data_IF_533651578157
#
_entry.id   IF_533651578157
#
_cell.length_a   1.000
_cell.length_b   1.000
_cell.length_c   1.000
_cell.angle_alpha   90.00
_cell.angle_beta   90.00
_cell.angle_gamma   90.00
#
_symmetry.space_group_name_H-M   'P 1'
#
loop_
_entity.id
_entity.type
_entity.pdbx_description
1 polymer ?
#
# COMPACT_ATOMS: atom_id res chain seq x y z
N UNK A 1 83.58 1.61 4.24
CA UNK A 1 82.66 1.42 3.26
C UNK A 1 81.71 0.43 3.55
N UNK A 2 81.40 -0.69 4.68
CA UNK A 2 80.21 -2.06 4.07
C UNK A 2 79.28 -1.68 5.08
N UNK A 3 79.61 -0.86 6.23
CA UNK A 3 77.87 -0.26 7.17
C UNK A 3 76.98 0.07 6.11
N UNK A 4 76.74 0.63 5.23
CA UNK A 4 76.13 1.34 4.50
C UNK A 4 74.99 0.59 3.90
N UNK A 5 75.46 -0.64 3.28
CA UNK A 5 74.82 -1.49 2.31
C UNK A 5 73.07 -2.04 3.42
N UNK A 6 73.47 -2.85 4.82
CA UNK A 6 72.30 -3.01 5.57
C UNK A 6 70.71 -2.48 6.10
N UNK A 7 71.29 -0.92 6.02
CA UNK A 7 70.29 -0.05 5.95
C UNK A 7 69.26 -0.13 4.70
N UNK A 8 69.97 0.09 3.86
CA UNK A 8 69.37 0.47 2.18
C UNK A 8 68.55 -1.23 1.95
N UNK A 9 68.76 -2.27 2.04
CA UNK A 9 68.17 -3.61 2.08
C UNK A 9 67.03 -3.65 3.06
N UNK A 10 66.85 -2.94 4.51
CA UNK A 10 65.64 -2.64 5.13
C UNK A 10 64.53 -1.45 4.96
N UNK A 11 65.37 -0.69 4.57
CA UNK A 11 64.32 0.13 3.91
C UNK A 11 63.40 0.11 2.54
N UNK A 12 64.08 -0.79 1.67
CA UNK A 12 63.57 -1.35 0.52
C UNK A 12 62.44 -2.46 1.07
N UNK A 13 62.52 -3.27 2.25
CA UNK A 13 61.59 -4.55 2.47
C UNK A 13 60.40 -3.47 3.26
N UNK A 14 60.90 -2.58 4.48
CA UNK A 14 59.81 -1.83 4.44
C UNK A 14 58.89 -0.97 2.98
N UNK A 15 59.44 -0.43 2.31
CA UNK A 15 58.90 0.51 1.07
C UNK A 15 58.20 -0.77 0.17
N UNK A 16 58.60 -1.89 0.06
CA UNK A 16 57.56 -3.25 -0.46
C UNK A 16 56.33 -3.42 0.58
N UNK A 17 56.82 -3.74 1.63
CA UNK A 17 55.65 -3.89 2.57
C UNK A 17 54.65 -2.75 2.74
N UNK A 18 55.09 -1.53 2.72
CA UNK A 18 53.98 -0.17 2.48
C UNK A 18 53.15 -0.17 1.18
N UNK A 19 54.18 -0.72 -0.04
CA UNK A 19 53.96 -0.42 -0.82
C UNK A 19 52.54 -1.46 -1.23
N UNK A 20 52.71 -2.92 -0.70
CA UNK A 20 52.15 -4.21 -1.10
C UNK A 20 50.59 -3.59 0.18
N UNK A 21 50.73 -3.18 1.19
CA UNK A 21 49.89 -2.86 2.39
C UNK A 21 48.93 -1.79 1.69
N UNK A 22 49.33 -0.38 0.58
CA UNK A 22 48.49 0.60 0.00
C UNK A 22 47.98 -0.35 -1.26
N UNK A 23 48.51 -0.80 -1.63
CA UNK A 23 48.15 -1.97 -2.72
C UNK A 23 47.01 -3.09 -2.51
N UNK A 24 47.23 -3.56 -1.39
CA UNK A 24 46.28 -4.57 -1.03
C UNK A 24 44.92 -3.57 -0.34
N UNK A 25 45.11 -2.73 0.50
CA UNK A 25 44.01 -1.42 1.20
C UNK A 25 43.30 -0.58 0.11
N UNK A 26 44.10 -0.40 -0.86
CA UNK A 26 43.56 0.25 -2.18
C UNK A 26 42.27 -0.77 -2.79
N UNK A 27 42.85 -1.97 -2.74
CA UNK A 27 41.94 -2.90 -3.53
C UNK A 27 40.94 -3.33 -2.53
N UNK A 28 41.25 -3.27 -0.89
CA UNK A 28 39.80 -3.67 -0.04
C UNK A 28 38.97 -2.49 -0.13
N UNK A 29 39.05 -1.04 -0.53
CA UNK A 29 38.24 -0.02 -0.93
C UNK A 29 37.53 -0.35 -2.28
N UNK A 30 37.69 -1.42 -2.73
CA UNK A 30 36.72 -1.43 -4.20
C UNK A 30 36.05 -2.38 -3.93
N UNK A 31 35.95 -3.50 -2.64
CA UNK A 31 35.11 -4.72 -1.90
C UNK A 31 33.66 -4.19 -1.37
N UNK A 32 33.02 -2.90 -1.94
CA UNK A 32 31.71 -2.77 -1.18
C UNK A 32 30.86 -3.42 -2.55
N UNK A 33 31.48 -4.24 -2.50
CA UNK A 33 30.13 -4.79 -3.44
C UNK A 33 28.75 -4.68 -2.79
N UNK A 34 28.00 -3.89 -2.97
CA UNK A 34 27.10 -3.46 -2.41
C UNK A 34 26.26 -4.28 -3.52
N UNK A 35 25.47 -5.26 -3.55
CA UNK A 35 24.80 -5.71 -3.96
C UNK A 35 23.37 -5.25 -3.89
N UNK A 36 22.98 -4.36 -4.80
CA UNK A 36 21.89 -3.07 -5.08
C UNK A 36 21.18 -4.18 -5.97
N UNK A 37 19.91 -4.78 -4.69
CA UNK A 37 18.68 -5.76 -4.96
C UNK A 37 18.13 -4.77 -4.83
N UNK A 38 17.10 -4.89 -5.98
CA UNK A 38 15.86 -3.52 -6.09
C UNK A 38 15.15 -4.78 -5.14
N UNK A 39 14.08 -3.90 -4.22
CA UNK A 39 12.60 -4.08 -3.73
C UNK A 39 11.36 -3.94 -4.33
N UNK A 40 10.89 -4.49 -4.58
CA UNK A 40 9.37 -4.72 -5.20
C UNK A 40 8.17 -4.98 -3.86
N UNK A 41 7.70 -3.84 -3.60
CA UNK A 41 6.20 -3.51 -2.41
C UNK A 41 5.37 -4.06 -3.24
N UNK A 42 4.39 -4.82 -2.88
CA UNK A 42 2.83 -5.11 -3.70
C UNK A 42 2.02 -5.37 -2.06
N UNK A 43 1.16 -4.48 -2.96
CA UNK A 43 -0.02 -4.15 -2.36
C UNK A 43 -1.51 -4.71 -2.79
N UNK A 44 -2.62 -4.63 -2.37
CA UNK A 44 -3.94 -4.81 -2.61
C UNK A 44 -5.16 -3.64 -2.15
N UNK A 45 -5.77 -3.50 -2.57
CA UNK A 45 -6.70 -2.45 -2.04
C UNK A 45 -7.89 -2.82 -3.04
N UNK A 46 -9.35 -2.81 -2.13
CA UNK A 46 -9.21 -2.98 -0.29
C UNK A 46 -8.37 -4.59 0.04
N UNK A 47 -8.15 -4.44 1.13
CA UNK A 47 -7.47 -5.86 1.64
C UNK A 47 -9.04 -7.62 1.31
N UNK A 48 -8.37 -8.41 1.15
CA UNK A 48 -8.94 -9.83 1.32
C UNK A 48 -9.93 -9.41 0.02
N UNK A 49 -9.58 -8.72 -1.06
CA UNK A 49 -10.37 -8.78 -1.89
C UNK A 49 -10.12 -9.91 -3.44
N UNK A 50 -8.79 -10.48 -3.15
CA UNK A 50 -8.29 -10.81 -4.24
C UNK A 50 -6.83 -11.86 -3.70
N UNK A 51 -6.44 -12.38 -5.08
CA UNK A 51 -5.32 -12.89 -4.64
C UNK A 51 -4.22 -12.66 -5.45
N UNK A 52 -3.05 -11.69 -5.29
CA UNK A 52 -1.68 -11.39 -6.08
C UNK A 52 -0.63 -12.69 -6.17
N UNK A 53 -0.47 -12.74 -7.32
CA UNK A 53 1.00 -13.92 -7.16
C UNK A 53 2.18 -13.10 -7.79
N UNK A 54 3.07 -12.86 -7.32
CA UNK A 54 3.53 -13.10 -6.16
C UNK A 54 2.91 -12.13 -4.74
N UNK A 55 2.54 -12.55 -3.47
CA UNK A 55 1.87 -12.21 -2.82
C UNK A 55 1.83 -10.80 -2.37
N UNK A 56 1.23 -9.84 -1.76
CA UNK A 56 1.16 -8.72 -1.36
C UNK A 56 2.26 -8.97 0.23
N UNK A 57 3.02 -7.99 -0.03
CA UNK A 57 4.39 -7.92 0.85
C UNK A 57 5.90 -7.24 0.41
N UNK A 58 6.90 -6.90 0.94
CA UNK A 58 7.90 -6.76 0.25
C UNK A 58 8.48 -7.70 0.04
N UNK A 59 9.21 -7.98 -1.86
CA UNK A 59 10.07 -8.91 -2.37
C UNK A 59 11.42 -8.16 -2.71
N UNK A 60 12.51 -9.08 -3.05
CA UNK A 60 13.87 -8.74 -2.78
C UNK A 60 13.98 -9.79 -4.23
N UNK A 61 14.56 -8.80 -5.48
CA UNK A 61 15.00 -9.64 -6.30
C UNK A 61 16.37 -8.83 -7.25
N UNK A 62 16.91 -9.53 -8.15
CA UNK A 62 18.24 -9.07 -8.80
C UNK A 62 18.11 -8.06 -9.34
N UNK A 63 18.78 -7.02 -9.69
CA UNK A 63 18.71 -6.06 -10.52
C UNK A 63 18.63 -6.74 -12.15
N UNK A 64 17.09 -5.83 -12.61
CA UNK A 64 17.28 -6.04 -14.18
C UNK A 64 16.36 -7.12 -14.16
N UNK A 65 15.36 -8.24 -13.23
CA UNK A 65 14.89 -8.94 -13.17
C UNK A 65 13.35 -8.72 -14.05
N UNK A 66 12.86 -9.49 -14.44
CA UNK A 66 11.69 -8.94 -15.05
C UNK A 66 11.45 -9.90 -14.28
N UNK A 67 9.87 -9.58 -13.02
CA UNK A 67 8.45 -10.41 -12.35
C UNK A 67 7.62 -10.46 -13.18
N UNK A 68 6.95 -11.51 -13.43
CA UNK A 68 5.54 -11.73 -13.83
C UNK A 68 4.26 -11.65 -12.63
N UNK A 69 3.28 -10.32 -12.60
CA UNK A 69 2.65 -10.16 -11.55
C UNK A 69 0.92 -10.75 -12.17
N UNK A 70 0.39 -11.21 -10.95
CA UNK A 70 -1.21 -11.89 -11.63
C UNK A 70 -1.73 -11.65 -10.59
N UNK A 71 -2.91 -11.21 -10.64
CA UNK A 71 -4.12 -10.57 -9.99
C UNK A 71 -5.33 -11.44 -10.10
N UNK A 72 -5.76 -12.36 -9.30
CA UNK A 72 -7.15 -13.05 -9.45
C UNK A 72 -7.89 -12.48 -8.21
N UNK A 73 -9.30 -11.98 -8.83
CA UNK A 73 -10.01 -11.35 -8.08
C UNK A 73 -10.88 -12.46 -7.46
N UNK A 74 -11.63 -12.10 -5.94
CA UNK A 74 -12.16 -13.22 -4.97
C UNK A 74 -13.61 -13.37 -5.96
N UNK A 75 -14.53 -13.67 -5.65
CA UNK A 75 -16.28 -13.52 -5.86
C UNK A 75 -17.00 -12.45 -5.44
N UNK A 76 -17.27 -11.79 -6.64
CA UNK A 76 -17.80 -10.32 -5.88
C UNK A 76 -17.18 -9.25 -6.55
N UNK A 77 -15.91 -9.25 -6.89
CA UNK A 77 -15.04 -8.52 -6.87
C UNK A 77 -14.21 -8.89 -8.59
N UNK A 78 -13.43 -7.65 -9.30
CA UNK A 78 -12.88 -7.64 -10.58
C UNK A 78 -12.11 -6.70 -10.44
N UNK A 79 -11.13 -6.82 -11.02
CA UNK A 79 -9.52 -6.56 -10.61
C UNK A 79 -9.82 -5.51 -11.84
N UNK A 80 -8.78 -3.86 -11.66
CA UNK A 80 -9.57 -2.82 -12.11
C UNK A 80 -8.11 -2.66 -12.95
N UNK A 81 -7.56 -2.06 -11.88
CA UNK A 81 -5.87 -1.92 -12.55
C UNK A 81 -4.85 -2.48 -11.88
N UNK A 82 -3.23 -1.48 -12.41
CA UNK A 82 -2.24 -1.91 -11.35
C UNK A 82 -2.19 -0.63 -11.23
N UNK A 83 -1.87 0.28 -10.28
CA UNK A 83 -1.55 1.18 -9.78
C UNK A 83 0.47 1.23 -9.51
N UNK A 84 1.31 1.78 -10.51
CA UNK A 84 2.99 1.99 -10.96
C UNK A 84 3.26 1.66 -11.84
N UNK A 85 4.63 1.48 -11.45
CA UNK A 85 5.60 0.92 -12.88
C UNK A 85 4.77 0.06 -13.30
N UNK A 86 4.66 -0.82 -14.01
CA UNK A 86 4.01 -1.91 -15.01
C UNK A 86 3.92 -1.80 -16.57
N UNK A 87 4.46 -2.92 -17.16
CA UNK A 87 4.42 -2.61 -18.43
C UNK A 87 2.82 -2.65 -19.33
N UNK A 88 1.66 -3.06 -18.86
CA UNK A 88 0.57 -3.25 -18.83
C UNK A 88 -0.35 -2.85 -17.59
N UNK A 89 -0.89 -2.06 -17.09
CA UNK A 89 -1.75 -1.43 -16.32
C UNK A 89 -3.11 -2.53 -15.51
N UNK A 90 -3.84 -2.48 -16.78
CA UNK A 90 -5.55 -2.68 -17.23
C UNK A 90 -5.72 -4.26 -17.14
N UNK A 91 -4.21 -5.31 -17.58
CA UNK A 91 -3.69 -6.65 -17.51
C UNK A 91 -4.19 -7.08 -16.07
N UNK A 92 -5.07 -8.07 -15.67
CA UNK A 92 -4.21 -9.05 -14.81
C UNK A 92 -3.20 -10.02 -14.44
N UNK A 93 -3.01 -10.04 -15.54
CA UNK A 93 -1.10 -10.75 -16.05
C UNK A 93 -0.65 -9.46 -16.59
N UNK A 94 0.87 -8.72 -15.55
CA UNK A 94 1.45 -8.01 -16.27
C UNK A 94 3.06 -8.41 -16.03
N UNK A 95 4.02 -7.96 -16.67
CA UNK A 95 5.36 -7.59 -15.82
C UNK A 95 5.90 -6.08 -15.42
N UNK A 96 6.87 -6.42 -14.93
CA UNK A 96 7.58 -5.92 -14.07
C UNK A 96 9.01 -5.50 -14.23
N UNK A 97 9.81 -4.67 -15.16
CA UNK A 97 11.15 -4.51 -14.85
C UNK A 97 11.91 -4.00 -13.68
N UNK A 98 12.75 -5.09 -12.63
CA UNK A 98 13.11 -4.34 -11.45
C UNK A 98 14.36 -3.80 -12.02
N UNK A 99 14.19 -2.60 -12.11
CA UNK A 99 15.71 -1.64 -12.51
C UNK A 99 16.36 -0.54 -11.13
N UNK A 100 14.95 -0.48 -10.49
CA UNK A 100 15.17 0.10 -9.44
C UNK A 100 13.69 -0.33 -8.16
N UNK A 101 13.92 0.39 -6.87
CA UNK A 101 12.60 -0.32 -6.12
C UNK A 101 11.92 0.43 -6.52
N UNK A 102 10.58 -0.43 -6.73
CA UNK A 102 9.52 0.16 -7.00
C UNK A 102 8.14 -0.34 -5.69
N UNK A 103 7.04 0.27 -6.29
CA UNK A 103 5.50 0.19 -5.22
C UNK A 103 4.73 -0.26 -6.21
N UNK A 104 4.09 -1.41 -5.91
CA UNK A 104 2.95 -1.68 -7.45
C UNK A 104 1.55 -1.91 -6.00
N UNK A 105 0.71 -1.49 -6.51
CA UNK A 105 -0.99 -1.98 -5.99
C UNK A 105 -2.14 -2.41 -7.23
N UNK A 106 -2.48 -3.83 -6.27
CA UNK A 106 -3.60 -4.21 -7.22
C UNK A 106 -5.19 -3.16 -6.63
N UNK A 107 -5.85 -3.01 -7.46
CA UNK A 107 -6.87 -2.02 -7.19
C UNK A 107 -7.98 -3.06 -7.73
N UNK A 108 -8.88 -3.67 -7.41
CA UNK A 108 -9.73 -3.99 -6.89
C UNK A 108 -11.55 -3.52 -6.62
N UNK A 109 -12.30 -3.71 -7.17
CA UNK A 109 -13.98 -3.22 -7.33
C UNK A 109 -14.65 -3.86 -7.39
N UNK A 110 -15.82 -4.09 -6.43
CA UNK A 110 -17.19 -5.53 -6.41
C UNK A 110 -17.68 -5.11 -7.64
N UNK A 111 -17.70 -6.23 -8.19
CA UNK A 111 -18.18 -6.58 -9.36
C UNK A 111 -20.04 -6.22 -9.30
N UNK A 112 -20.55 -5.27 -10.02
CA UNK A 112 -21.98 -5.41 -10.20
C UNK A 112 -22.58 -7.17 -11.11
N UNK A 113 -22.70 -7.64 -10.47
CA UNK A 113 -23.77 -8.96 -11.30
C UNK A 113 -25.22 -7.89 -11.51
N UNK A 114 -25.02 -7.89 -12.67
CA UNK A 114 -26.62 -7.65 -13.39
C UNK A 114 -27.44 -8.61 -13.40
N UNK A 115 -28.26 -9.35 -12.36
CA UNK A 115 -29.07 -10.50 -12.77
C UNK A 115 -30.22 -9.91 -13.48
N UNK A 116 -30.06 -8.98 -14.27
CA UNK A 116 -30.94 -8.83 -15.12
C UNK A 116 -31.47 -9.49 -15.94
N UNK A 117 -30.82 -10.86 -16.38
CA UNK A 117 -31.31 -11.42 -17.47
C UNK A 117 -31.66 -12.76 -16.85
N UNK A 118 -31.89 -13.54 -15.95
CA UNK A 118 -32.61 -14.42 -15.71
C UNK A 118 -34.10 -14.05 -15.67
N UNK A 119 -34.64 -13.33 -16.69
CA UNK A 119 -35.74 -13.43 -16.72
C UNK A 119 -35.88 -14.82 -17.82
N UNK A 120 -36.60 -15.97 -17.20
CA UNK A 120 -36.26 -17.52 -17.25
C UNK A 120 -36.47 -17.59 -19.28
N UNK A 121 -35.32 -18.74 -19.74
CA UNK A 121 -35.23 -18.94 -21.15
C UNK A 121 -37.11 -19.33 -21.21
N UNK A 122 -38.06 -18.31 -21.78
CA UNK A 122 -39.33 -18.34 -22.37
C UNK A 122 -39.52 -19.57 -23.46
N UNK A 123 -39.24 -20.39 -23.24
CA UNK A 123 -39.03 -21.91 -24.05
C UNK A 123 -40.80 -21.96 -24.22
N UNK A 124 -41.19 -21.08 -25.37
CA UNK A 124 -42.63 -21.02 -25.83
C UNK A 124 -43.15 -22.55 -25.52
N UNK A 125 -43.43 -23.08 -24.51
CA UNK A 125 -44.66 -24.35 -24.29
C UNK A 125 -46.10 -23.92 -24.10
N UNK A 126 -47.21 -23.98 -25.16
CA UNK A 126 -48.36 -23.42 -24.75
C UNK A 126 -48.98 -25.00 -24.44
N UNK A 127 -49.30 -24.67 -23.49
CA UNK A 127 -50.24 -25.94 -22.82
C UNK A 127 -49.74 -27.18 -21.78
N UNK A 128 -48.84 -26.73 -20.67
CA UNK A 128 -48.33 -27.63 -19.63
C UNK A 128 -48.33 -26.91 -18.52
N UNK A 129 -49.65 -27.04 -18.00
CA UNK A 129 -49.68 -26.70 -16.17
C UNK A 129 -51.20 -26.95 -15.15
N UNK A 130 -52.28 -28.10 -15.95
CA UNK A 130 -52.66 -28.77 -14.91
C UNK A 130 -52.16 -28.84 -14.01
N UNK A 131 -53.11 -28.62 -12.96
CA UNK A 131 -52.62 -28.87 -11.30
C UNK A 131 -51.64 -28.27 -10.24
N UNK A 132 -52.25 -28.01 -9.15
CA UNK A 132 -52.00 -27.63 -8.15
C UNK A 132 -51.19 -26.69 -7.91
N UNK A 133 -51.70 -25.21 -7.10
CA UNK A 133 -52.57 -24.80 -6.12
C UNK A 133 -53.52 -23.54 -5.75
N UNK A 134 -55.08 -24.07 -5.96
CA UNK A 134 -55.98 -23.13 -6.21
C UNK A 134 -55.96 -23.04 -4.30
N UNK A 135 -55.40 -21.90 -3.89
CA UNK A 135 -55.60 -21.76 -2.59
C UNK A 135 -56.45 -19.99 -2.61
N UNK A 136 -57.72 -20.04 -2.95
CA UNK A 136 -58.73 -19.60 -2.75
C UNK A 136 -58.90 -18.94 -1.30
N UNK A 137 -58.72 -17.35 -1.31
CA UNK A 137 -58.33 -16.95 -0.12
C UNK A 137 -59.96 -16.39 0.50
N UNK A 138 -60.95 -17.48 0.61
CA UNK A 138 -62.18 -17.02 0.68
C UNK A 138 -62.61 -17.32 1.81
N UNK A 139 -61.68 -18.04 2.85
CA UNK A 139 -62.55 -18.83 3.46
C UNK A 139 -62.25 -18.33 5.20
N UNK A 140 -61.35 -16.86 5.25
CA UNK A 140 -60.80 -16.73 6.59
C UNK A 140 -62.02 -15.21 7.03
N UNK A 141 -63.40 -15.36 6.36
CA UNK A 141 -64.32 -14.44 7.09
C UNK A 141 -65.29 -15.19 7.89
N UNK A 142 -64.70 -14.99 9.09
CA UNK A 142 -66.23 -14.67 10.31
C UNK A 142 -66.60 -15.49 11.25
N UNK A 143 -66.12 -15.06 12.72
CA UNK A 143 -66.44 -14.50 13.66
C UNK A 143 -65.58 -14.38 14.69
N UNK A 144 -65.61 -13.29 15.03
CA UNK A 144 -66.60 -12.56 16.44
C UNK A 144 -65.24 -12.73 17.53
N UNK A 145 -64.72 -11.37 18.55
CA UNK A 145 -65.62 -10.40 19.02
C UNK A 145 -64.71 -9.44 19.34
N UNK A 146 -64.29 -8.00 19.72
CA UNK A 146 -65.26 -6.85 20.11
C UNK A 146 -64.36 -5.91 20.09
N UNK A 147 -65.22 -4.83 20.42
CA UNK A 147 -64.73 -3.31 19.92
C UNK A 147 -64.07 -2.48 20.80
N UNK A 148 -63.43 -1.46 20.41
CA UNK A 148 -62.54 -0.41 21.30
C UNK A 148 -61.97 0.48 20.56
N UNK A 149 -62.38 1.97 20.27
CA UNK A 149 -61.96 3.01 19.42
C UNK A 149 -60.52 3.36 19.87
N UNK A 150 -59.77 4.28 18.81
CA UNK A 150 -59.00 4.97 18.99
C UNK A 150 -58.52 5.69 18.14
N UNK A 151 -58.92 7.02 17.87
CA UNK A 151 -58.15 7.66 16.48
C UNK A 151 -56.46 7.70 17.11
N UNK A 152 -56.10 7.78 15.50
CA UNK A 152 -54.37 7.61 15.59
C UNK A 152 -53.68 7.86 14.11
N UNK A 153 -53.84 8.30 13.21
CA UNK A 153 -53.10 8.69 12.38
C UNK A 153 -51.12 8.38 13.11
N UNK A 154 -51.01 7.25 12.44
CA UNK A 154 -49.32 7.40 12.53
C UNK A 154 -48.77 7.54 11.11
N UNK A 155 -48.45 9.21 11.08
CA UNK A 155 -47.69 9.36 10.15
C UNK A 155 -46.28 8.72 10.63
N UNK A 156 -46.17 7.41 9.96
CA UNK A 156 -44.71 6.95 10.28
C UNK A 156 -43.90 7.79 8.71
N UNK A 157 -43.70 9.20 9.36
CA UNK A 157 -42.30 9.70 8.27
C UNK A 157 -41.00 9.15 9.32
N UNK A 158 -40.71 8.23 9.20
CA UNK A 158 -39.50 7.65 9.16
C UNK A 158 -38.53 7.22 7.85
N UNK A 159 -38.63 9.47 8.08
CA UNK A 159 -36.92 8.92 7.04
C UNK A 159 -35.68 8.08 7.68
N UNK A 160 -35.12 7.15 6.41
CA UNK A 160 -34.28 6.05 6.97
C UNK A 160 -33.27 7.06 7.65
N UNK A 161 -32.80 6.77 8.74
CA UNK A 161 -31.34 7.46 9.39
C UNK A 161 -30.37 7.65 8.61
N UNK A 162 -30.21 8.34 8.38
CA UNK A 162 -28.91 8.72 7.38
C UNK A 162 -27.55 8.18 8.64
N UNK A 163 -26.90 7.27 8.11
CA UNK A 163 -25.61 6.94 8.90
C UNK A 163 -25.06 8.00 9.14
N UNK A 164 -24.58 7.64 10.87
CA UNK A 164 -24.09 8.91 11.53
C UNK A 164 -23.07 9.17 10.42
N UNK A 165 -23.15 11.05 9.81
CA UNK A 165 -22.14 11.29 9.03
C UNK A 165 -20.73 11.37 9.82
N UNK A 166 -19.59 11.23 9.31
CA UNK A 166 -18.44 10.84 10.17
C UNK A 166 -18.18 12.43 10.92
N UNK A 167 -18.19 12.52 11.63
CA UNK A 167 -17.75 14.03 12.13
C UNK A 167 -16.73 14.35 11.47
N UNK A 168 -16.81 15.64 11.02
CA UNK A 168 -15.79 16.44 10.32
C UNK A 168 -14.53 16.20 10.84
N UNK A 169 -13.42 15.87 10.24
CA UNK A 169 -12.26 15.21 10.97
C UNK A 169 -11.79 16.90 11.68
N UNK A 170 -11.26 16.91 13.01
CA UNK A 170 -10.59 17.96 13.30
C UNK A 170 -9.34 18.34 12.24
N UNK A 171 -9.21 19.88 12.17
CA UNK A 171 -8.10 20.36 11.04
C UNK A 171 -6.93 19.81 11.02
N UNK A 172 -6.18 19.69 10.18
CA UNK A 172 -4.73 18.89 10.87
C UNK A 172 -4.18 19.71 11.63
N UNK A 173 -3.69 19.26 12.43
CA UNK A 173 -3.13 19.86 13.64
C UNK A 173 -1.63 20.48 12.47
N UNK A 174 -1.27 21.67 12.51
CA UNK A 174 -0.49 22.09 11.30
C UNK A 174 0.83 22.02 12.19
N UNK A 175 1.64 21.44 11.84
CA UNK A 175 2.87 20.74 12.34
C UNK A 175 3.54 21.90 12.95
N UNK A 176 3.52 22.09 14.30
CA UNK A 176 4.45 22.82 14.68
C UNK A 176 5.69 23.09 14.29
N UNK A 177 6.38 24.30 13.52
CA UNK A 177 7.92 23.35 12.77
C UNK A 177 8.32 23.48 14.25
N UNK A 178 9.36 22.10 13.72
CA UNK A 178 10.16 21.62 14.79
C UNK A 178 11.61 22.11 14.58
N UNK A 179 12.26 22.99 15.20
CA UNK A 179 13.13 23.77 14.47
C UNK A 179 14.00 22.54 14.35
N UNK A 180 15.20 22.84 13.03
CA UNK A 180 15.97 21.59 13.07
C UNK A 180 17.20 22.28 13.69
N UNK A 181 17.55 20.49 14.11
CA UNK A 181 18.87 20.55 15.72
C UNK A 181 20.01 21.62 15.21
N UNK A 182 20.22 22.24 14.18
CA UNK A 182 21.10 23.11 13.62
C UNK A 182 20.34 24.27 13.49
N UNK A 183 19.32 24.82 13.86
CA UNK A 183 18.46 26.01 13.87
C UNK A 183 19.19 26.69 15.69
N UNK A 184 19.15 25.41 16.51
CA UNK A 184 19.06 25.86 17.78
C UNK A 184 20.66 25.54 18.34
N UNK A 185 21.62 25.00 17.40
CA UNK A 185 23.08 25.17 17.64
C UNK A 185 23.26 26.66 17.06
N UNK A 186 22.66 27.21 15.81
CA UNK A 186 22.87 28.36 15.70
C UNK A 186 22.36 30.04 16.39
N UNK A 187 21.43 29.41 16.75
CA UNK A 187 20.48 30.23 18.22
C UNK A 187 21.41 30.31 19.46
N UNK A 188 22.20 29.20 19.89
CA UNK A 188 22.44 29.03 21.12
C UNK A 188 24.04 29.83 21.20
N UNK A 189 25.17 29.46 19.41
CA UNK A 189 26.06 30.08 19.38
C UNK A 189 25.72 31.23 19.19
N UNK A 190 25.06 32.08 18.34
CA UNK A 190 24.72 33.15 18.67
C UNK A 190 24.96 34.35 19.64
N UNK A 191 23.45 33.71 20.38
CA UNK A 191 23.19 34.26 21.59
C UNK A 191 24.28 34.54 22.35
N UNK A 192 25.60 32.82 22.65
CA UNK A 192 26.72 33.35 23.31
C UNK A 192 27.84 34.10 22.79
N UNK A 193 27.52 34.14 21.34
CA UNK A 193 29.10 35.06 20.89
C UNK A 193 28.09 37.08 21.43
N UNK A 194 26.97 37.02 21.23
CA UNK A 194 26.37 38.20 21.61
C UNK A 194 26.21 38.49 22.60
N UNK A 195 26.43 37.52 24.38
CA UNK A 195 26.61 37.48 25.62
C UNK A 195 27.87 37.55 25.55
N UNK A 196 29.25 37.10 24.98
CA UNK A 196 30.58 37.18 25.10
C UNK A 196 31.22 38.68 24.85
N UNK A 197 30.63 38.77 23.72
CA UNK A 197 30.87 40.46 23.36
C UNK A 197 30.27 41.70 23.95
N UNK A 198 29.41 41.48 24.74
CA UNK A 198 28.75 42.92 25.69
C UNK A 198 29.76 42.48 26.99
N UNK A 199 30.52 41.30 27.54
CA UNK A 199 31.06 41.28 28.30
C UNK A 199 32.42 41.62 28.26
N UNK A 200 33.07 41.59 26.94
CA UNK A 200 34.47 42.53 26.60
C UNK A 200 34.32 44.20 26.39
N UNK A 201 33.55 44.97 26.48
CA UNK A 201 33.02 45.80 26.69
C UNK A 201 33.04 47.24 27.85
N UNK A 202 33.37 46.09 29.02
CA UNK A 202 33.21 46.63 30.17
C UNK A 202 34.34 46.39 31.06
#
# INVERSE_FOLDING_TARGET
MLKSYSRFFDDQKVLLILLLAVVLCGISKTAYCQTNRPVLLLQQMPDDVGTITPGPGVHHFEQGTAVTLTAVPKAGFQFVYWLGDVSDPHLNKTTVYLDAPKIIIAIFEKAEFDLGDLSEPTLGIPGALGDVLRASAADYSRQGFGGGGGAGRQSVSGAPAQPPQPEPLPPPEVPVPVPEPTTLVLLAVGSYMAFKGRRARK
#
